data_IF_434716599442
#
_entry.id   IF_434716599442
#
_cell.length_a   1.000
_cell.length_b   1.000
_cell.length_c   1.000
_cell.angle_alpha   90.00
_cell.angle_beta   90.00
_cell.angle_gamma   90.00
#
_symmetry.space_group_name_H-M   'P 1'
#
loop_
_entity.id
_entity.type
_entity.pdbx_description
1 polymer ?
#
# COMPACT_ATOMS: atom_id res chain seq x y z
N UNK A 1 33.15 17.28 -7.42
CA UNK A 1 31.79 18.00 -8.65
C UNK A 1 30.39 18.01 -7.44
N UNK A 2 29.89 18.96 -7.36
CA UNK A 2 28.55 18.82 -6.22
C UNK A 2 27.81 18.52 -7.08
N UNK A 3 26.42 18.19 -6.40
CA UNK A 3 25.48 16.81 -7.22
C UNK A 3 24.39 18.10 -7.48
N UNK A 4 24.09 18.52 -8.41
CA UNK A 4 23.20 19.82 -9.32
C UNK A 4 22.02 19.91 -8.32
N UNK A 5 21.67 20.21 -7.51
CA UNK A 5 20.27 20.08 -6.65
C UNK A 5 19.41 20.25 -8.15
N UNK A 6 18.16 19.17 -8.37
CA UNK A 6 17.70 19.22 -9.61
C UNK A 6 16.06 20.64 -9.27
N UNK A 7 15.97 21.83 -9.81
CA UNK A 7 15.38 22.64 -9.04
C UNK A 7 13.78 22.31 -9.26
N UNK A 8 13.75 21.39 -9.92
CA UNK A 8 12.26 20.86 -9.89
C UNK A 8 11.85 19.41 -8.89
N UNK A 9 12.61 19.14 -8.24
CA UNK A 9 12.99 17.90 -6.94
C UNK A 9 12.81 18.76 -5.99
N UNK A 10 13.82 20.28 -5.76
CA UNK A 10 13.36 21.06 -4.45
C UNK A 10 12.28 21.77 -4.74
N UNK A 11 11.64 22.09 -5.46
CA UNK A 11 10.59 22.60 -5.33
C UNK A 11 9.07 21.62 -4.72
N UNK A 12 9.31 20.92 -5.38
CA UNK A 12 8.37 20.09 -4.87
C UNK A 12 8.46 19.55 -3.54
N UNK A 13 9.81 19.49 -3.02
CA UNK A 13 10.00 19.02 -1.58
C UNK A 13 9.91 20.29 -0.54
N UNK A 14 9.68 21.13 -1.41
CA UNK A 14 9.51 23.14 -0.64
C UNK A 14 7.85 22.75 -0.51
N UNK A 15 7.01 22.45 -1.39
CA UNK A 15 5.78 22.29 -1.31
C UNK A 15 5.21 21.42 -0.67
N UNK A 16 5.70 20.12 -0.42
CA UNK A 16 5.70 19.51 0.64
C UNK A 16 5.83 19.42 1.91
N UNK A 17 6.86 20.08 2.50
CA UNK A 17 7.46 20.75 3.23
C UNK A 17 6.63 22.01 3.84
N UNK A 18 5.93 22.81 3.18
CA UNK A 18 4.93 23.76 3.40
C UNK A 18 3.52 23.47 3.77
N UNK A 19 3.22 22.04 3.04
CA UNK A 19 1.81 21.52 3.27
C UNK A 19 1.89 20.82 4.36
N UNK A 20 2.82 20.21 4.89
CA UNK A 20 2.95 19.20 6.19
C UNK A 20 2.59 20.27 7.98
N UNK A 21 2.77 21.52 7.68
CA UNK A 21 2.71 21.97 8.43
C UNK A 21 1.14 22.08 9.58
N UNK A 22 -0.09 22.30 8.37
CA UNK A 22 -1.36 21.99 8.86
C UNK A 22 -1.72 20.81 10.09
N UNK A 23 -2.61 20.88 11.28
CA UNK A 23 -2.75 19.38 11.67
C UNK A 23 -3.81 19.29 11.41
N UNK A 24 -3.68 18.98 9.94
CA UNK A 24 -4.97 18.50 9.01
C UNK A 24 -5.26 16.76 9.91
N UNK A 25 -5.94 16.58 10.15
CA UNK A 25 -6.17 15.12 10.76
C UNK A 25 -6.79 14.32 9.29
N UNK A 26 -6.09 13.19 9.31
CA UNK A 26 -6.61 12.39 7.97
C UNK A 26 -8.64 12.51 7.71
N UNK A 27 -9.43 12.66 8.73
CA UNK A 27 -10.71 12.71 9.05
C UNK A 27 -11.18 13.85 8.78
N UNK A 28 -10.08 15.72 8.24
CA UNK A 28 -10.98 16.28 7.51
C UNK A 28 -10.02 16.23 6.41
N UNK A 29 -11.00 16.02 5.73
CA UNK A 29 -10.71 16.10 4.10
C UNK A 29 -10.99 16.94 3.16
N UNK A 30 -9.72 18.27 3.94
CA UNK A 30 -9.75 19.51 3.46
C UNK A 30 -9.76 19.39 1.76
N UNK A 31 -9.18 17.98 0.75
CA UNK A 31 -9.64 17.97 -0.47
C UNK A 31 -10.78 17.52 -1.42
N UNK A 32 -11.64 17.15 -0.68
CA UNK A 32 -12.92 16.01 -0.83
C UNK A 32 -13.41 16.70 -1.83
N UNK A 33 -13.83 17.20 -2.71
CA UNK A 33 -14.39 17.98 -4.12
C UNK A 33 -13.41 17.43 -5.07
N UNK A 34 -11.90 17.42 -5.07
CA UNK A 34 -11.10 17.66 -5.67
C UNK A 34 -10.72 15.83 -6.23
N UNK A 35 -10.69 15.25 -4.78
CA UNK A 35 -10.65 13.35 -4.33
C UNK A 35 -11.71 13.02 -5.37
N UNK A 36 -13.02 13.39 -5.53
CA UNK A 36 -14.19 13.07 -6.23
C UNK A 36 -14.13 13.46 -7.36
N UNK A 37 -13.74 14.15 -7.82
CA UNK A 37 -13.44 14.36 -9.64
C UNK A 37 -12.40 13.49 -9.87
N UNK A 38 -11.61 13.29 -9.54
CA UNK A 38 -10.16 12.29 -9.46
C UNK A 38 -10.55 10.73 -9.39
N UNK A 39 -11.28 10.36 -8.29
CA UNK A 39 -12.32 9.11 -8.20
C UNK A 39 -12.83 8.90 -9.40
N UNK A 40 -13.70 9.79 -9.64
CA UNK A 40 -14.72 9.64 -11.20
C UNK A 40 -13.67 9.63 -12.21
N UNK A 41 -13.08 10.09 -12.84
CA UNK A 41 -12.09 9.89 -13.78
C UNK A 41 -11.34 8.61 -13.09
N UNK A 42 -10.26 8.25 -12.44
CA UNK A 42 -10.06 6.60 -12.00
C UNK A 42 -11.40 5.42 -12.32
N UNK A 43 -12.81 5.82 -12.53
CA UNK A 43 -13.78 4.79 -11.90
C UNK A 43 -13.79 4.75 -13.94
N UNK A 44 -13.98 5.84 -14.51
CA UNK A 44 -14.15 5.97 -16.08
C UNK A 44 -12.83 5.43 -16.69
N UNK A 45 -11.66 5.41 -16.27
CA UNK A 45 -10.52 5.14 -16.95
C UNK A 45 -10.23 3.40 -16.38
N UNK A 46 -10.69 3.33 -15.61
CA UNK A 46 -11.05 1.76 -14.51
C UNK A 46 -11.99 0.87 -16.10
N UNK A 47 -13.15 1.17 -15.93
CA UNK A 47 -14.33 0.82 -16.45
C UNK A 47 -13.96 1.04 -17.92
N UNK A 48 -13.16 1.49 -18.69
CA UNK A 48 -12.83 1.86 -20.02
C UNK A 48 -11.74 0.89 -20.76
N UNK A 49 -10.81 0.66 -19.51
CA UNK A 49 -9.57 -0.14 -19.82
C UNK A 49 -9.63 -0.97 -19.01
N UNK A 50 -9.11 -0.59 -17.38
CA UNK A 50 -8.26 -1.78 -16.81
C UNK A 50 -9.46 -3.61 -16.29
N UNK A 51 -10.58 -2.85 -16.40
CA UNK A 51 -11.75 -3.85 -15.76
C UNK A 51 -11.93 -4.66 -17.22
N UNK A 52 -12.05 -4.19 -18.06
CA UNK A 52 -12.38 -5.39 -19.39
C UNK A 52 -10.99 -6.06 -19.54
N UNK A 53 -9.55 -5.70 -19.42
CA UNK A 53 -8.08 -6.56 -19.21
C UNK A 53 -8.26 -7.34 -17.78
N UNK A 54 -8.71 -7.30 -17.13
CA UNK A 54 -8.78 -7.66 -15.65
C UNK A 54 -9.48 -8.71 -15.38
N UNK A 55 -10.46 -8.68 -16.02
CA UNK A 55 -11.37 -9.98 -16.53
C UNK A 55 -11.38 -10.59 -17.08
N UNK A 56 -10.40 -10.11 -18.61
CA UNK A 56 -9.97 -11.23 -19.33
C UNK A 56 -8.80 -12.11 -18.98
N UNK A 57 -7.76 -11.37 -17.89
CA UNK A 57 -6.57 -11.97 -17.41
C UNK A 57 -7.53 -12.78 -16.23
N UNK A 58 -8.51 -12.63 -15.78
CA UNK A 58 -8.78 -13.65 -14.55
C UNK A 58 -9.68 -14.88 -15.05
N UNK A 59 -10.26 -14.84 -16.60
CA UNK A 59 -10.99 -16.07 -17.00
C UNK A 59 -9.54 -16.87 -17.88
N UNK A 60 -8.91 -16.05 -18.14
CA UNK A 60 -7.70 -16.74 -18.97
C UNK A 60 -6.54 -17.39 -18.31
N UNK A 61 -5.95 -16.96 -17.24
CA UNK A 61 -4.79 -17.23 -16.51
C UNK A 61 -5.23 -18.13 -15.16
N UNK A 62 -5.08 -18.85 -15.25
CA UNK A 62 -5.44 -20.02 -13.90
C UNK A 62 -4.79 -19.78 -12.99
N UNK A 63 -5.53 -19.93 -11.64
CA UNK A 63 -4.95 -19.18 -10.46
C UNK A 63 -3.73 -19.86 -9.79
N UNK A 64 -3.77 -20.73 -10.22
CA UNK A 64 -1.92 -21.02 -9.37
C UNK A 64 -1.01 -20.89 -10.09
N UNK A 65 -0.79 -20.31 -11.50
CA UNK A 65 -0.26 -19.29 -12.20
C UNK A 65 0.42 -18.28 -11.40
N UNK A 66 -1.15 -17.43 -11.52
CA UNK A 66 -1.24 -16.32 -10.61
C UNK A 66 -1.21 -16.09 -9.36
N UNK A 67 -1.15 -17.08 -8.34
CA UNK A 67 -0.31 -16.93 -7.34
C UNK A 67 1.14 -17.36 -7.00
N UNK A 68 1.79 -18.28 -7.90
CA UNK A 68 2.78 -18.28 -8.27
C UNK A 68 3.89 -16.89 -8.90
N UNK A 69 3.13 -16.35 -9.22
CA UNK A 69 3.74 -14.76 -10.22
C UNK A 69 3.55 -13.92 -8.90
N UNK A 70 2.33 -14.03 -7.86
CA UNK A 70 2.19 -13.27 -6.66
C UNK A 70 3.70 -13.47 -5.89
N UNK A 71 3.66 -14.30 -5.57
CA UNK A 71 4.81 -14.85 -4.77
C UNK A 71 5.90 -14.38 -5.32
N UNK A 72 6.43 -14.74 -5.78
CA UNK A 72 7.32 -14.46 -6.69
C UNK A 72 7.74 -12.57 -6.47
N UNK A 73 6.71 -12.02 -7.32
CA UNK A 73 6.93 -10.33 -6.57
C UNK A 73 6.86 -9.63 -5.39
N UNK A 74 5.96 -10.68 -4.26
CA UNK A 74 5.84 -10.33 -2.33
C UNK A 74 7.15 -10.69 -1.85
N UNK A 75 8.14 -11.89 -2.76
CA UNK A 75 8.92 -12.42 -2.37
C UNK A 75 10.44 -11.38 -2.44
N UNK A 76 10.65 -10.51 -3.63
CA UNK A 76 11.07 -9.39 -4.11
C UNK A 76 10.54 -7.88 -3.04
N UNK A 77 9.45 -7.89 -2.68
CA UNK A 77 8.94 -6.94 -1.87
C UNK A 77 9.35 -7.10 -0.13
N UNK A 78 9.49 -7.96 0.51
CA UNK A 78 9.76 -8.61 1.24
C UNK A 78 11.35 -7.87 1.56
N UNK A 79 12.14 -7.74 0.62
CA UNK A 79 13.47 -7.19 1.02
C UNK A 79 12.94 -5.31 1.32
N UNK A 80 12.83 -4.84 0.45
CA UNK A 80 12.25 -3.52 1.03
C UNK A 80 11.27 -3.56 2.64
N UNK A 81 10.51 -4.37 2.59
CA UNK A 81 10.01 -4.58 4.05
C UNK A 81 10.92 -5.08 5.34
N UNK A 82 11.92 -5.62 5.10
CA UNK A 82 13.26 -6.21 5.93
C UNK A 82 13.62 -4.60 6.67
N UNK A 83 14.26 -3.83 5.21
CA UNK A 83 14.48 -2.45 4.60
C UNK A 83 14.21 -1.93 5.96
N UNK A 84 12.64 -1.59 5.76
CA UNK A 84 11.91 -0.48 6.30
C UNK A 84 11.42 -1.05 7.85
N UNK A 85 11.69 -2.20 8.15
CA UNK A 85 11.56 -2.47 9.47
C UNK A 85 12.68 -2.75 10.00
N UNK A 86 14.08 -2.43 9.47
CA UNK A 86 15.62 -1.96 10.53
C UNK A 86 15.24 -0.65 10.42
N UNK A 87 14.74 0.17 10.03
CA UNK A 87 14.27 1.87 9.55
C UNK A 87 13.93 2.05 11.02
N UNK A 88 12.97 1.18 11.30
CA UNK A 88 11.87 1.05 12.42
C UNK A 88 12.09 0.97 14.02
N UNK A 89 13.59 0.65 13.96
CA UNK A 89 14.16 -0.47 15.42
C UNK A 89 13.71 -1.39 15.61
N UNK A 90 13.02 -2.30 14.06
CA UNK A 90 13.08 -3.64 14.80
C UNK A 90 13.21 -4.81 13.93
N UNK A 91 14.61 -4.92 14.64
CA UNK A 91 15.35 -5.79 13.52
C UNK A 91 14.66 -7.27 14.21
N UNK A 92 13.62 -7.79 14.85
CA UNK A 92 13.19 -9.57 14.42
C UNK A 92 12.29 -9.46 13.47
N UNK A 93 11.56 -8.33 13.23
CA UNK A 93 10.47 -8.71 12.03
C UNK A 93 11.63 -8.34 10.64
N UNK A 94 12.68 -7.67 10.41
CA UNK A 94 13.77 -7.43 9.59
C UNK A 94 14.52 -8.75 9.35
N UNK A 95 14.89 -9.63 10.91
CA UNK A 95 15.45 -11.38 10.48
C UNK A 95 14.34 -11.96 9.99
N UNK A 96 12.73 -11.64 10.86
CA UNK A 96 11.30 -12.61 9.80
C UNK A 96 11.86 -12.42 7.94
N UNK A 97 11.39 -11.17 7.75
CA UNK A 97 11.40 -10.76 6.08
C UNK A 97 12.61 -11.34 4.86
N UNK A 98 13.62 -11.38 5.90
CA UNK A 98 14.90 -11.73 5.18
C UNK A 98 14.63 -13.55 5.29
N UNK A 99 14.72 -13.65 6.10
CA UNK A 99 14.50 -15.39 6.55
C UNK A 99 13.45 -16.00 5.59
N UNK A 100 12.21 -15.10 5.34
CA UNK A 100 11.04 -15.32 3.88
C UNK A 100 11.79 -15.37 2.77
N UNK A 101 12.80 -13.95 2.51
CA UNK A 101 13.19 -14.00 1.18
C UNK A 101 14.43 -15.35 1.03
N UNK A 102 14.98 -15.93 1.78
CA UNK A 102 16.12 -16.61 1.88
C UNK A 102 15.45 -18.48 1.95
N UNK A 103 14.65 -18.63 2.59
CA UNK A 103 13.56 -20.00 2.27
C UNK A 103 12.89 -19.61 0.99
N UNK A 104 12.02 -18.55 0.55
CA UNK A 104 11.62 -18.78 -0.95
C UNK A 104 11.97 -18.71 -2.24
N UNK A 105 13.50 -18.06 -1.89
CA UNK A 105 14.19 -18.17 -3.19
C UNK A 105 15.07 -19.47 -3.17
N UNK A 106 14.94 -19.75 -2.27
CA UNK A 106 15.83 -21.57 -2.41
C UNK A 106 15.27 -22.51 -2.31
N UNK A 107 14.14 -22.70 -1.50
CA UNK A 107 13.31 -23.72 -1.93
C UNK A 107 11.94 -23.48 -2.36
N UNK A 108 11.71 -21.84 -2.51
CA UNK A 108 10.12 -21.83 -3.34
C UNK A 108 10.76 -21.87 -4.53
N UNK A 109 11.82 -22.21 -5.32
CA UNK A 109 12.00 -22.00 -6.54
C UNK A 109 11.56 -20.27 -7.17
N UNK A 110 12.93 -19.61 -6.90
CA UNK A 110 13.14 -17.72 -6.37
C UNK A 110 11.78 -17.10 -6.20
N UNK A 111 11.03 -17.68 -5.29
CA UNK A 111 10.18 -16.93 -4.42
C UNK A 111 8.49 -17.64 -5.18
N UNK A 112 8.46 -18.59 -6.21
CA UNK A 112 7.09 -18.85 -7.01
C UNK A 112 6.30 -19.49 -5.90
N UNK A 113 6.88 -20.32 -5.23
CA UNK A 113 6.28 -21.23 -4.35
C UNK A 113 6.48 -20.15 -2.53
N UNK A 114 5.48 -19.86 -1.56
CA UNK A 114 5.52 -19.46 -0.56
C UNK A 114 6.09 -20.11 0.49
N UNK A 115 7.59 -21.33 0.59
CA UNK A 115 7.20 -22.40 1.51
C UNK A 115 7.76 -21.63 2.93
N UNK A 116 8.09 -20.17 2.74
CA UNK A 116 8.18 -19.47 4.49
C UNK A 116 6.74 -19.37 5.34
N UNK A 117 5.66 -19.23 4.42
CA UNK A 117 4.45 -19.16 5.25
C UNK A 117 3.67 -20.58 5.46
N UNK A 118 4.32 -21.69 4.43
CA UNK A 118 3.83 -22.97 5.45
C UNK A 118 4.91 -23.14 5.96
N UNK A 119 5.99 -22.54 6.33
CA UNK A 119 6.73 -22.85 7.80
C UNK A 119 6.40 -22.27 8.68
N UNK A 120 5.43 -21.23 8.84
CA UNK A 120 4.45 -20.52 9.79
C UNK A 120 5.37 -19.43 10.09
N UNK A 121 6.51 -18.87 8.72
CA UNK A 121 7.04 -17.94 9.17
C UNK A 121 6.14 -16.55 8.45
N UNK A 122 5.03 -16.10 8.82
CA UNK A 122 4.28 -15.17 8.35
C UNK A 122 5.00 -13.94 7.94
N UNK A 123 4.66 -13.05 6.60
CA UNK A 123 4.99 -11.76 6.58
C UNK A 123 4.70 -10.65 7.34
N UNK A 124 6.17 -9.84 7.10
CA UNK A 124 5.18 -8.37 8.34
C UNK A 124 5.31 -7.65 7.19
N UNK A 125 4.03 -6.89 6.89
CA UNK A 125 3.82 -5.56 5.80
C UNK A 125 4.42 -4.53 6.49
N UNK A 126 5.11 -4.24 5.74
CA UNK A 126 5.21 -2.50 6.10
C UNK A 126 6.12 -1.91 4.85
N UNK A 127 6.35 -0.56 5.01
CA UNK A 127 6.37 0.38 4.10
C UNK A 127 7.44 1.56 4.49
N UNK A 128 7.56 2.46 3.76
CA UNK A 128 8.43 3.69 3.71
C UNK A 128 7.68 4.82 4.80
N UNK A 129 6.15 4.61 4.56
CA UNK A 129 5.07 5.56 4.95
C UNK A 129 4.67 5.52 6.17
N UNK A 130 4.82 3.89 6.26
CA UNK A 130 5.15 3.52 7.95
C UNK A 130 6.25 3.70 8.82
N UNK A 131 7.21 3.48 7.87
CA UNK A 131 8.53 4.13 8.84
C UNK A 131 8.83 5.56 9.10
N UNK A 132 8.18 6.41 8.32
CA UNK A 132 7.86 7.70 8.41
C UNK A 132 7.12 8.28 9.86
N UNK A 133 5.87 7.23 10.15
CA UNK A 133 4.77 7.13 11.00
C UNK A 133 5.13 6.88 12.51
N UNK A 134 6.28 6.00 12.30
CA UNK A 134 7.17 5.64 13.89
C UNK A 134 8.28 6.37 13.80
N UNK A 135 8.51 7.06 13.05
CA UNK A 135 9.23 8.62 13.36
C UNK A 135 8.53 9.48 13.45
N UNK A 136 7.19 9.63 14.00
CA UNK A 136 6.29 10.76 14.64
C UNK A 136 5.94 11.59 13.24
N UNK A 137 6.18 11.39 11.78
CA UNK A 137 5.60 12.30 10.96
C UNK A 137 4.49 11.78 10.79
N UNK A 138 3.06 13.22 10.66
CA UNK A 138 1.41 12.94 10.70
C UNK A 138 1.48 12.58 9.82
N UNK A 139 0.49 11.77 9.37
CA UNK A 139 -0.60 11.42 8.37
C UNK A 139 -0.83 12.53 6.94
N UNK A 140 -1.43 13.70 7.36
CA UNK A 140 -1.49 14.45 6.81
C UNK A 140 -2.66 13.99 5.78
N UNK A 141 -3.52 15.09 5.07
CA UNK A 141 -4.39 14.95 4.58
C UNK A 141 -4.61 13.62 3.41
N UNK A 142 -5.79 13.07 3.50
CA UNK A 142 -6.26 12.41 2.22
C UNK A 142 -5.97 12.60 1.03
N UNK A 143 -5.85 12.33 -0.46
CA UNK A 143 -5.64 12.84 -1.37
C UNK A 143 -5.88 11.19 -2.48
N UNK A 144 -6.50 11.67 -3.47
CA UNK A 144 -6.87 10.74 -4.59
C UNK A 144 -6.08 11.19 -5.61
N UNK A 145 -5.30 9.60 -5.88
CA UNK A 145 -3.93 10.03 -6.97
C UNK A 145 -4.52 9.62 -8.11
N UNK A 146 -4.73 10.21 -9.78
CA UNK A 146 -4.82 9.67 -10.67
C UNK A 146 -3.90 8.42 -11.14
N UNK A 147 -4.84 7.30 -11.42
CA UNK A 147 -4.18 6.19 -11.96
C UNK A 147 -3.96 5.24 -11.05
N UNK A 148 -3.22 6.16 -9.74
CA UNK A 148 -2.68 4.96 -8.37
C UNK A 148 -3.81 5.37 -7.07
N UNK A 149 -4.90 5.66 -7.07
CA UNK A 149 -6.22 5.79 -6.09
C UNK A 149 -5.38 6.05 -4.78
N UNK A 150 -6.30 5.76 -4.13
CA UNK A 150 -6.03 6.76 -2.51
C UNK A 150 -4.92 6.50 -2.03
N UNK A 151 -4.08 7.59 -1.35
CA UNK A 151 -3.41 8.21 -0.46
C UNK A 151 -3.39 9.00 0.96
N UNK A 152 -2.08 9.01 1.10
CA UNK A 152 -2.36 10.59 2.36
C UNK A 152 -0.69 10.99 1.81
N UNK A 153 -0.80 11.92 2.63
CA UNK A 153 0.56 12.31 1.91
C UNK A 153 1.50 11.70 2.75
N UNK A 154 1.58 11.21 3.60
CA UNK A 154 2.47 10.13 4.50
C UNK A 154 2.95 8.91 3.25
N UNK A 155 1.80 8.50 2.75
CA UNK A 155 2.12 7.57 2.52
C UNK A 155 2.48 7.35 1.10
N UNK A 156 2.03 8.52 0.26
CA UNK A 156 2.71 9.29 -0.93
C UNK A 156 4.04 9.38 -0.96
N UNK A 157 4.57 10.16 0.23
CA UNK A 157 5.75 10.42 0.13
C UNK A 157 6.88 8.80 0.72
N UNK A 158 6.09 7.85 1.20
CA UNK A 158 6.41 6.59 1.59
C UNK A 158 6.51 5.56 -0.10
N UNK A 159 5.59 5.81 -0.58
CA UNK A 159 5.53 5.35 -2.09
C UNK A 159 6.67 5.47 -2.96
N UNK A 160 7.50 6.86 -2.99
CA UNK A 160 8.06 7.88 -3.44
C UNK A 160 9.42 6.99 -3.29
N UNK A 161 9.54 6.88 -2.13
CA UNK A 161 10.99 6.47 -1.23
C UNK A 161 10.88 5.33 -1.73
N UNK A 162 9.80 4.28 -1.44
CA UNK A 162 9.73 3.17 -1.82
C UNK A 162 10.03 2.64 -3.04
N UNK A 163 9.74 3.42 -3.77
CA UNK A 163 10.38 3.56 -5.61
C UNK A 163 11.65 3.44 -5.72
N UNK A 164 12.15 4.52 -5.41
CA UNK A 164 14.18 4.23 -4.98
C UNK A 164 14.77 3.15 -4.44
N UNK A 165 13.86 2.78 -3.48
CA UNK A 165 14.39 1.46 -2.60
C UNK A 165 13.69 0.36 -3.77
N UNK A 166 13.36 0.13 -4.24
CA UNK A 166 12.76 -1.12 -4.73
C UNK A 166 13.56 -2.20 -5.51
N UNK A 167 13.58 -3.37 -4.59
CA UNK A 167 14.60 -4.17 -5.34
C UNK A 167 14.44 -4.86 -6.82
N UNK A 168 13.00 -4.56 -7.17
CA UNK A 168 12.91 -5.00 -8.36
C UNK A 168 13.45 -4.11 -9.11
N UNK A 169 13.94 -2.95 -9.06
CA UNK A 169 14.68 -2.13 -10.40
C UNK A 169 15.98 -2.40 -10.26
N UNK A 170 16.58 -3.02 -8.97
CA UNK A 170 17.87 -3.87 -9.05
C UNK A 170 18.01 -5.09 -9.45
N UNK A 171 17.05 -6.10 -9.80
CA UNK A 171 17.27 -7.88 -9.63
C UNK A 171 16.41 -7.30 -11.69
N UNK A 172 15.62 -6.31 -12.17
CA UNK A 172 15.57 -6.20 -13.26
C UNK A 172 16.79 -5.19 -14.18
N UNK A 173 17.66 -5.07 -15.13
CA UNK A 173 18.06 -4.32 -15.59
C UNK A 173 17.52 -3.64 -16.89
N UNK A 174 16.06 -4.19 -16.82
CA UNK A 174 15.49 -3.18 -17.91
C UNK A 174 14.11 -2.59 -17.50
N UNK A 175 14.01 -1.37 -17.73
CA UNK A 175 12.70 -0.60 -17.60
C UNK A 175 11.50 -1.22 -17.85
N UNK A 176 11.34 -1.44 -19.38
CA UNK A 176 10.55 -2.27 -19.83
C UNK A 176 9.88 -3.12 -18.87
N UNK A 177 10.77 -4.39 -17.43
CA UNK A 177 10.88 -5.64 -17.44
C UNK A 177 9.59 -4.79 -16.02
N UNK A 178 10.65 -3.78 -15.25
CA UNK A 178 10.05 -2.74 -14.16
C UNK A 178 9.14 -2.46 -13.97
N UNK A 179 8.93 -1.09 -15.55
CA UNK A 179 7.41 -0.90 -15.70
C UNK A 179 6.19 -2.25 -15.61
N UNK A 180 6.65 -2.49 -16.38
CA UNK A 180 5.32 -4.08 -17.12
C UNK A 180 5.04 -5.01 -15.44
N UNK A 181 6.39 -5.39 -14.83
CA UNK A 181 5.71 -5.85 -13.68
C UNK A 181 4.93 -5.12 -12.71
N UNK A 182 5.43 -3.77 -12.72
CA UNK A 182 4.29 -2.77 -11.45
C UNK A 182 2.74 -2.40 -12.52
N UNK A 183 2.65 -2.39 -13.91
CA UNK A 183 1.58 -2.74 -14.09
C UNK A 183 0.87 -3.96 -14.21
N UNK A 184 1.57 -5.12 -14.27
CA UNK A 184 0.85 -6.31 -13.85
C UNK A 184 0.87 -6.53 -12.39
N UNK A 185 1.05 -5.76 -11.85
CA UNK A 185 0.59 -5.76 -9.68
C UNK A 185 -0.27 -5.26 -10.08
N UNK A 186 -0.62 -4.19 -10.75
CA UNK A 186 -1.85 -3.27 -10.37
C UNK A 186 -3.08 -3.75 -11.10
N UNK A 187 -2.57 -5.22 -12.17
CA UNK A 187 -3.97 -5.35 -12.87
C UNK A 187 -4.08 -7.01 -12.31
N UNK A 188 -3.25 -7.39 -11.72
CA UNK A 188 -3.61 -8.49 -10.91
C UNK A 188 -4.62 -7.58 -9.32
N UNK A 189 -4.04 -7.03 -8.41
CA UNK A 189 -5.03 -6.62 -7.77
C UNK A 189 -6.40 -6.00 -7.94
N UNK A 190 -6.41 -5.35 -9.23
CA UNK A 190 -7.38 -5.38 -9.65
C UNK A 190 -8.38 -6.59 -9.98
N UNK A 191 -8.09 -7.60 -10.93
CA UNK A 191 -8.56 -8.67 -10.78
C UNK A 191 -8.98 -9.15 -9.61
N UNK A 192 -8.51 -9.33 -8.54
CA UNK A 192 -8.84 -9.86 -7.29
C UNK A 192 -9.73 -9.08 -6.78
N UNK A 193 -9.70 -7.60 -6.67
CA UNK A 193 -11.22 -6.77 -6.60
C UNK A 193 -12.71 -7.14 -7.13
N UNK A 194 -12.47 -7.71 -8.90
CA UNK A 194 -13.47 -7.86 -9.20
C UNK A 194 -14.49 -8.54 -8.46
N UNK A 195 -14.47 -9.77 -7.51
CA UNK A 195 -15.08 -10.38 -6.29
C UNK A 195 -15.88 -9.69 -5.35
N UNK A 196 -15.06 -8.76 -5.07
CA UNK A 196 -15.04 -7.51 -3.91
C UNK A 196 -16.49 -6.20 -4.64
N UNK A 197 -16.12 -5.82 -5.36
CA UNK A 197 -17.15 -4.80 -6.10
C UNK A 197 -18.79 -4.72 -5.92
N UNK A 198 -19.17 -5.97 -5.54
CA UNK A 198 -20.54 -6.03 -5.08
C UNK A 198 -20.64 -5.68 -3.28
N UNK A 199 -19.50 -5.78 -2.62
CA UNK A 199 -19.43 -5.25 -1.31
C UNK A 199 -19.63 -4.11 -0.99
N UNK A 200 -19.27 -2.88 -1.79
CA UNK A 200 -19.09 -1.10 -2.08
C UNK A 200 -20.69 -1.15 -2.06
N UNK A 201 -21.06 -0.70 -0.54
CA UNK A 201 -22.51 -0.15 -0.42
C UNK A 201 -22.28 1.38 -0.06
N UNK A 202 -23.68 2.28 -0.29
CA UNK A 202 -24.02 3.68 -0.52
C UNK A 202 -22.77 4.35 -0.86
N UNK A 203 -22.31 5.52 -0.43
CA UNK A 203 -21.11 6.45 -0.75
C UNK A 203 -20.00 5.72 -1.25
N UNK A 204 -19.56 5.83 -2.71
CA UNK A 204 -18.17 4.52 -2.98
C UNK A 204 -16.97 5.87 -2.78
N UNK A 205 -17.13 6.95 -2.49
CA UNK A 205 -15.93 7.89 -2.27
C UNK A 205 -15.41 7.69 -0.95
N UNK A 206 -16.27 7.88 0.07
CA UNK A 206 -16.27 7.87 1.54
C UNK A 206 -16.13 6.25 2.15
N UNK A 207 -16.38 4.80 1.46
CA UNK A 207 -16.24 3.51 1.40
C UNK A 207 -14.83 3.63 1.16
N UNK A 208 -14.53 3.76 -0.29
CA UNK A 208 -13.20 3.89 -0.32
C UNK A 208 -11.81 4.37 0.64
N UNK A 209 -12.39 6.05 0.51
CA UNK A 209 -11.35 6.39 1.77
C UNK A 209 -11.35 5.98 2.91
N UNK A 210 -12.65 5.80 3.71
CA UNK A 210 -12.84 5.00 5.28
C UNK A 210 -11.85 3.52 4.98
N UNK A 211 -12.00 2.74 4.26
CA UNK A 211 -11.15 1.49 3.95
C UNK A 211 -9.71 1.65 3.85
N UNK A 212 -9.14 2.76 2.98
CA UNK A 212 -7.94 2.95 2.94
C UNK A 212 -7.53 3.93 4.51
N UNK A 213 -8.07 4.71 4.96
CA UNK A 213 -7.66 5.34 6.00
C UNK A 213 -7.38 3.96 7.11
N UNK A 214 -8.56 3.14 7.68
CA UNK A 214 -8.48 2.04 8.47
C UNK A 214 -7.11 1.07 8.13
N UNK A 215 -7.15 0.79 7.17
CA UNK A 215 -6.41 -0.10 6.73
C UNK A 215 -4.85 0.56 7.15
N UNK A 216 -4.26 1.57 6.79
CA UNK A 216 -3.29 2.48 7.17
C UNK A 216 -3.04 2.25 8.10
N UNK A 217 -3.94 2.43 9.41
CA UNK A 217 -3.97 2.72 10.76
C UNK A 217 -3.86 1.23 11.64
N UNK A 218 -4.40 0.56 10.62
CA UNK A 218 -4.27 -1.16 11.07
C UNK A 218 -2.57 -1.32 11.10
N UNK A 219 -2.39 -0.84 10.05
CA UNK A 219 -0.46 -1.29 9.34
C UNK A 219 0.23 -0.66 10.94
N UNK A 220 -0.13 0.73 10.82
CA UNK A 220 0.92 1.48 11.55
C UNK A 220 0.63 0.99 13.14
N UNK A 221 -0.13 0.36 13.75
CA UNK A 221 -0.67 -0.09 15.12
C UNK A 221 -0.58 -2.07 15.23
N UNK A 222 0.23 -2.61 14.00
CA UNK A 222 0.58 -3.78 14.08
C UNK A 222 -0.61 -4.76 14.10
N UNK A 223 -1.76 -3.98 13.33
CA UNK A 223 -3.17 -5.09 13.42
C UNK A 223 -3.76 -4.52 14.28
N UNK A 224 -3.49 -4.18 15.42
CA UNK A 224 -4.11 -3.48 15.98
C UNK A 224 -5.84 -2.02 15.53
N UNK A 225 -6.89 -2.45 15.35
CA UNK A 225 -7.65 -1.55 14.66
C UNK A 225 -8.20 -1.49 16.63
N UNK A 226 -8.52 0.09 16.64
CA UNK A 226 -9.17 0.62 18.02
C UNK A 226 -10.45 0.24 17.41
N UNK A 227 -11.17 -0.22 18.36
CA UNK A 227 -12.33 -0.64 18.23
C UNK A 227 -13.36 0.44 18.76
N UNK A 228 -13.51 1.53 18.03
CA UNK A 228 -14.35 2.65 18.34
C UNK A 228 -15.94 1.87 19.18
N UNK A 229 -16.44 1.13 18.79
CA UNK A 229 -17.58 0.37 19.00
C UNK A 229 -17.88 0.13 20.34
N UNK A 230 -16.50 0.00 20.95
CA UNK A 230 -16.97 -0.81 22.74
C UNK A 230 -17.31 0.81 23.33
N UNK A 231 -16.80 1.99 22.68
CA UNK A 231 -16.99 3.13 23.57
C UNK A 231 -18.38 3.57 24.13
N UNK A 232 -19.79 2.79 22.80
CA UNK A 232 -20.81 2.79 22.86
C UNK A 232 -21.75 2.16 23.79
N UNK A 233 -20.99 1.12 24.35
CA UNK A 233 -21.66 0.00 25.17
C UNK A 233 -21.67 0.28 26.76
N UNK A 234 -20.66 1.04 27.26
CA UNK A 234 -20.59 1.25 28.62
C UNK A 234 -21.57 2.80 29.68
N UNK A 235 -22.33 3.62 28.39
CA UNK A 235 -22.86 4.45 29.05
C UNK A 235 -24.40 4.53 29.03
N UNK A 236 -24.71 3.07 28.85
CA UNK A 236 -26.53 2.73 28.53
C UNK A 236 -27.18 1.96 29.35
N UNK A 237 -26.12 1.53 30.77
CA UNK A 237 -26.83 0.73 31.67
C UNK A 237 -26.53 1.03 32.95
N UNK A 238 -26.90 2.16 33.59
CA UNK A 238 -27.56 3.02 35.11
C UNK A 238 -28.75 2.10 34.89
N UNK A 239 -29.19 1.02 35.58
CA UNK A 239 -29.96 0.72 36.18
C UNK A 239 -30.90 1.48 37.24
N UNK A 240 -31.80 2.32 36.98
CA UNK A 240 -33.42 2.66 37.56
C UNK A 240 -33.89 1.40 38.05
N UNK A 241 -33.61 0.62 39.20
CA UNK A 241 -34.87 -0.13 40.22
C UNK A 241 -34.81 -0.10 40.95
#
# INVERSE_FOLDING_TARGET
>A
MSPASNPVISVVLAIWLSIAVSPATANDDPFESLNREILEFNDAADAAILRPIAVAYDETVPKPIRRGLMNAYDNLTDVNAAVNALLQGRPGYAVKNTARVLVNTTLGLLGVIDVASDMGIEPYETDFGHTLARWGAPEGPYVMVPFLGPRTFRSGIGDITDSFMSANDYVFDDDLITWGSRGWRALEYRADLLEAEDLITGDRYVFIRDAYLQNREALVNDGVVEDTFSDFEEDEWDEDF
#
